data_IF_798739349951
#
_entry.id   IF_798739349951
#
_cell.length_a   1.000
_cell.length_b   1.000
_cell.length_c   1.000
_cell.angle_alpha   90.00
_cell.angle_beta   90.00
_cell.angle_gamma   90.00
#
_symmetry.space_group_name_H-M   'P 1'
#
loop_
_entity.id
_entity.type
_entity.pdbx_description
1 polymer ?
#
# COMPACT_ATOMS: atom_id res chain seq x y z
N UNK A 1 6.33 38.96 16.68
CA UNK A 1 6.32 41.06 17.02
C UNK A 1 7.53 41.18 18.06
N UNK A 2 7.16 40.98 19.18
CA UNK A 2 8.26 40.86 20.46
C UNK A 2 10.16 41.28 20.28
N UNK A 3 10.10 39.79 19.41
CA UNK A 3 11.88 40.19 19.19
C UNK A 3 11.94 40.95 18.58
N UNK A 4 11.46 41.35 17.27
CA UNK A 4 11.81 42.35 16.33
C UNK A 4 11.86 43.68 16.98
N UNK A 5 10.56 43.81 18.20
CA UNK A 5 10.73 45.29 18.96
C UNK A 5 11.93 45.58 19.80
N UNK A 6 12.37 44.16 20.04
CA UNK A 6 13.71 44.06 21.13
C UNK A 6 15.24 44.30 19.60
N UNK A 7 15.16 43.65 18.68
CA UNK A 7 16.28 43.46 17.87
C UNK A 7 15.99 45.00 17.43
N UNK A 8 14.90 45.33 16.86
CA UNK A 8 14.96 46.44 15.66
C UNK A 8 14.60 47.57 16.63
N UNK A 9 14.13 47.80 17.59
CA UNK A 9 14.13 49.47 18.24
C UNK A 9 14.42 49.50 19.61
N UNK A 10 15.62 48.81 19.71
CA UNK A 10 16.28 48.42 20.81
C UNK A 10 15.67 48.64 22.32
N UNK A 11 14.64 48.03 22.37
CA UNK A 11 13.47 48.48 23.33
C UNK A 11 14.25 46.33 24.24
N UNK A 12 13.58 47.55 25.82
CA UNK A 12 13.76 45.78 26.82
C UNK A 12 13.45 44.90 26.55
N UNK A 13 13.48 43.62 26.77
CA UNK A 13 12.80 42.19 27.02
C UNK A 13 11.53 42.15 27.74
N UNK A 14 11.54 42.94 29.11
CA UNK A 14 10.53 43.35 29.69
C UNK A 14 8.91 44.05 29.33
N UNK A 15 10.02 45.00 28.94
CA UNK A 15 8.94 46.21 27.83
C UNK A 15 8.30 45.58 27.13
N UNK A 16 9.17 44.93 26.16
CA UNK A 16 8.05 44.28 25.38
C UNK A 16 7.36 42.60 25.09
N UNK A 17 7.70 42.48 26.46
CA UNK A 17 6.77 41.56 26.69
C UNK A 17 5.63 41.74 27.65
N UNK A 18 5.78 43.22 27.74
CA UNK A 18 4.70 43.45 28.80
C UNK A 18 3.63 44.07 27.88
N UNK A 19 4.30 44.92 26.46
CA UNK A 19 3.34 45.36 25.66
C UNK A 19 2.84 43.90 24.66
N UNK A 20 3.23 43.35 24.36
CA UNK A 20 2.65 41.91 23.72
C UNK A 20 2.46 40.90 24.78
N UNK A 21 1.79 40.85 25.82
CA UNK A 21 1.47 40.06 26.71
C UNK A 21 1.57 38.62 26.58
N UNK A 22 2.95 38.68 26.80
CA UNK A 22 3.62 37.52 26.58
C UNK A 22 4.38 37.34 27.76
N UNK A 23 4.78 35.65 28.02
CA UNK A 23 5.86 35.96 29.33
C UNK A 23 7.41 36.13 28.86
N UNK A 24 8.20 36.20 29.53
CA UNK A 24 9.85 36.34 29.53
C UNK A 24 10.35 34.62 29.20
N UNK A 25 9.97 33.86 29.64
CA UNK A 25 9.68 32.36 29.21
C UNK A 25 9.27 31.97 28.02
N UNK A 26 8.16 32.90 27.62
CA UNK A 26 7.81 31.84 26.11
C UNK A 26 8.53 33.37 25.00
N UNK A 27 9.41 34.16 25.08
CA UNK A 27 9.69 34.99 24.69
C UNK A 27 11.49 34.91 24.39
N UNK A 28 11.82 34.00 25.84
CA UNK A 28 13.32 33.47 25.73
C UNK A 28 13.27 31.93 25.37
N UNK A 29 11.89 31.54 24.54
CA UNK A 29 11.81 30.04 24.29
C UNK A 29 12.68 29.76 22.94
N UNK A 30 13.61 28.67 23.05
CA UNK A 30 13.86 28.03 22.01
C UNK A 30 13.80 26.84 21.73
N UNK A 31 13.58 26.45 20.15
CA UNK A 31 12.75 25.15 20.07
C UNK A 31 13.72 23.98 20.23
N UNK A 32 14.22 23.30 21.22
CA UNK A 32 15.59 22.65 21.46
C UNK A 32 15.13 21.26 20.41
N UNK A 33 14.38 20.99 19.71
CA UNK A 33 14.13 19.83 18.37
C UNK A 33 13.94 20.53 17.13
N UNK A 34 14.76 21.77 16.57
CA UNK A 34 14.36 22.14 15.28
C UNK A 34 15.37 20.95 14.66
N UNK A 35 16.66 21.04 14.16
CA UNK A 35 17.27 19.75 14.00
C UNK A 35 16.50 18.67 13.58
N UNK A 36 15.88 18.06 14.75
CA UNK A 36 14.59 16.47 14.65
C UNK A 36 13.76 16.82 13.72
N UNK A 37 13.24 18.31 13.71
CA UNK A 37 11.96 18.36 12.70
C UNK A 37 12.70 18.65 11.42
N UNK A 38 13.77 19.07 11.42
CA UNK A 38 14.54 18.93 10.03
C UNK A 38 14.44 17.53 9.05
N UNK A 39 15.16 16.72 10.10
CA UNK A 39 15.39 15.16 9.73
C UNK A 39 13.74 14.70 9.31
N UNK A 40 12.79 15.13 10.19
CA UNK A 40 11.57 14.23 9.64
C UNK A 40 10.62 14.92 8.70
N UNK A 41 11.22 16.32 8.40
CA UNK A 41 10.78 16.89 7.32
C UNK A 41 11.26 16.33 5.70
N UNK A 42 12.70 16.30 5.51
CA UNK A 42 13.37 15.61 4.60
C UNK A 42 12.85 14.23 4.52
N UNK A 43 12.45 13.14 5.88
CA UNK A 43 12.09 11.95 5.26
C UNK A 43 10.26 11.71 4.47
N UNK A 44 9.76 12.94 5.19
CA UNK A 44 8.55 12.92 4.61
C UNK A 44 8.76 13.55 3.34
N UNK A 45 9.11 14.28 2.91
CA UNK A 45 9.16 14.89 1.08
C UNK A 45 9.68 13.76 0.59
N UNK A 46 10.56 12.80 1.12
CA UNK A 46 11.56 11.72 0.37
C UNK A 46 10.05 10.59 0.09
N UNK A 47 9.53 10.39 1.20
CA UNK A 47 8.37 9.28 1.30
C UNK A 47 7.19 9.92 0.06
N UNK A 48 6.79 11.02 0.13
CA UNK A 48 5.43 11.74 -0.71
C UNK A 48 6.04 11.83 -1.80
N UNK A 49 7.14 12.43 -2.04
CA UNK A 49 7.79 12.29 -3.58
C UNK A 49 7.91 10.93 -4.50
N UNK A 50 8.47 9.88 -3.40
CA UNK A 50 9.10 8.90 -4.05
C UNK A 50 7.11 7.92 -4.31
N UNK A 51 6.51 7.37 -3.31
CA UNK A 51 5.12 7.41 -3.28
C UNK A 51 3.65 8.13 -3.00
N UNK A 52 3.78 8.81 -4.25
CA UNK A 52 3.40 10.09 -4.40
C UNK A 52 1.14 9.34 -4.01
N UNK A 53 1.01 8.29 -3.63
CA UNK A 53 -0.28 8.11 -2.85
C UNK A 53 -0.19 7.24 -1.55
N UNK A 54 0.85 7.78 -0.64
CA UNK A 54 0.92 7.05 0.29
C UNK A 54 0.75 8.84 1.28
N UNK A 55 -0.37 8.59 1.94
CA UNK A 55 -0.69 9.56 2.80
C UNK A 55 0.22 9.81 4.60
N UNK A 56 -0.26 10.57 5.18
CA UNK A 56 0.43 10.40 6.41
C UNK A 56 0.38 9.51 6.94
N UNK A 57 -0.68 8.31 6.99
CA UNK A 57 -0.92 6.87 7.65
C UNK A 57 -0.13 6.15 7.60
N UNK A 58 0.75 6.02 6.33
CA UNK A 58 1.67 4.80 5.43
C UNK A 58 2.75 5.62 5.78
N UNK A 59 3.27 7.19 5.48
CA UNK A 59 4.41 7.20 5.82
C UNK A 59 5.01 7.48 7.31
N UNK A 60 4.17 7.32 8.15
CA UNK A 60 4.18 7.23 9.93
C UNK A 60 4.30 5.77 9.94
N UNK A 61 3.85 4.69 9.47
CA UNK A 61 3.62 3.52 9.89
C UNK A 61 4.82 2.95 9.26
N UNK A 62 5.86 3.39 8.18
CA UNK A 62 6.97 3.45 7.08
C UNK A 62 7.85 3.68 8.60
N UNK A 63 8.12 4.97 8.75
CA UNK A 63 9.70 5.58 9.78
C UNK A 63 9.47 5.05 11.22
N UNK A 64 7.89 4.62 11.27
CA UNK A 64 7.92 3.93 12.89
C UNK A 64 8.27 2.05 13.20
N UNK A 65 7.84 1.95 12.07
CA UNK A 65 7.62 0.27 11.95
C UNK A 65 8.81 -0.29 11.22
N UNK A 66 9.08 0.39 9.85
CA UNK A 66 9.85 -0.07 9.02
C UNK A 66 11.47 0.80 9.21
N UNK A 67 11.73 1.44 9.62
CA UNK A 67 12.58 2.64 10.24
C UNK A 67 13.28 2.46 11.35
N UNK A 68 12.34 1.99 11.93
CA UNK A 68 12.49 2.26 13.69
C UNK A 68 12.60 3.20 14.23
N UNK A 69 12.01 4.87 13.73
CA UNK A 69 11.91 5.69 14.45
C UNK A 69 10.91 6.13 15.71
N UNK A 70 11.59 6.51 16.91
CA UNK A 70 10.69 6.32 17.90
C UNK A 70 9.68 7.84 18.06
N UNK A 71 9.45 8.41 16.78
CA UNK A 71 9.16 9.88 16.97
C UNK A 71 7.46 10.21 16.88
N UNK A 72 6.84 10.79 17.89
CA UNK A 72 5.37 11.04 18.52
C UNK A 72 4.89 11.43 17.44
N UNK A 73 3.68 10.94 17.01
CA UNK A 73 2.65 10.49 15.70
C UNK A 73 2.30 12.08 16.01
N UNK A 74 1.40 13.00 16.83
CA UNK A 74 1.34 14.28 17.19
C UNK A 74 2.00 15.18 16.34
N UNK A 75 3.85 14.95 16.61
CA UNK A 75 5.28 15.82 15.64
C UNK A 75 5.17 15.73 14.73
N UNK A 76 4.73 14.08 14.31
CA UNK A 76 5.40 13.94 12.48
C UNK A 76 4.07 14.63 11.71
N UNK A 77 2.54 14.42 12.72
CA UNK A 77 1.79 15.06 12.08
C UNK A 77 1.89 16.36 11.58
N UNK A 78 1.91 17.05 12.76
CA UNK A 78 2.39 18.62 12.85
C UNK A 78 3.16 18.90 11.44
N UNK A 79 4.39 18.14 11.19
CA UNK A 79 5.36 18.43 10.02
C UNK A 79 4.75 18.53 8.87
N UNK A 80 3.81 17.16 8.78
CA UNK A 80 3.65 16.89 7.56
C UNK A 80 2.36 17.97 7.17
N UNK A 81 1.46 18.14 8.18
CA UNK A 81 0.34 19.52 7.60
C UNK A 81 1.00 20.75 7.33
N UNK A 82 2.48 20.94 7.97
CA UNK A 82 2.99 22.20 8.17
C UNK A 82 3.83 22.18 6.06
N UNK A 83 4.12 21.40 6.17
CA UNK A 83 4.67 20.95 4.78
C UNK A 83 3.73 20.76 3.48
N UNK A 84 2.30 20.90 3.35
CA UNK A 84 1.26 21.01 3.00
C UNK A 84 1.00 19.74 1.99
N UNK A 85 1.69 18.27 2.54
CA UNK A 85 1.63 17.11 2.37
C UNK A 85 0.67 16.47 1.58
N UNK A 86 -0.90 16.92 2.72
CA UNK A 86 -1.79 16.52 2.76
C UNK A 86 -2.56 16.00 0.70
N UNK A 87 -3.14 14.78 0.93
CA UNK A 87 -3.62 14.26 -0.49
C UNK A 87 -4.84 14.94 -0.16
N UNK A 88 -5.29 15.58 -1.53
CA UNK A 88 -6.69 15.78 -1.93
C UNK A 88 -7.09 14.67 -1.87
N UNK A 89 -8.11 14.25 -0.73
CA UNK A 89 -9.05 12.95 -0.74
C UNK A 89 -10.89 13.84 -0.92
N UNK A 90 -11.11 13.12 -1.91
CA UNK A 90 -12.58 13.65 -2.10
C UNK A 90 -13.95 12.72 -1.50
N UNK A 91 -14.38 12.91 0.19
CA UNK A 91 -15.28 12.26 0.70
C UNK A 91 -16.36 11.70 -0.29
N UNK A 92 -16.51 9.87 -0.62
CA UNK A 92 -17.05 9.31 -1.14
C UNK A 92 -18.31 9.04 -0.24
N UNK A 93 -19.58 9.42 -0.03
CA UNK A 93 -20.51 9.05 0.61
C UNK A 93 -20.63 7.23 0.51
N UNK A 94 -20.69 6.48 1.26
CA UNK A 94 -20.88 5.21 2.03
C UNK A 94 -22.29 4.89 1.65
N UNK A 95 -22.77 4.13 0.03
CA UNK A 95 -24.26 3.32 0.30
C UNK A 95 -24.07 2.25 1.29
N UNK A 96 -25.06 2.36 2.36
CA UNK A 96 -25.18 1.18 3.21
C UNK A 96 -25.50 -0.48 2.46
N UNK A 97 -24.42 -1.39 2.49
CA UNK A 97 -25.54 -2.57 1.38
C UNK A 97 -25.12 -3.65 2.52
N UNK A 98 -26.62 -4.39 2.53
CA UNK A 98 -25.69 -5.57 3.58
C UNK A 98 -25.05 -6.44 3.59
N UNK A 99 -23.83 -6.80 4.44
CA UNK A 99 -22.94 -7.40 4.23
C UNK A 99 -23.16 -8.99 3.84
N UNK A 100 -22.43 -9.48 2.83
CA UNK A 100 -22.51 -10.69 2.31
C UNK A 100 -21.77 -11.63 3.53
N UNK A 101 -22.01 -13.05 3.56
CA UNK A 101 -21.54 -14.19 4.46
C UNK A 101 -19.72 -13.96 4.23
N UNK A 102 -19.51 -13.97 5.05
CA UNK A 102 -17.91 -13.57 4.96
C UNK A 102 -17.36 -15.11 4.78
N UNK A 103 -16.23 -15.10 3.61
CA UNK A 103 -15.98 -16.31 3.27
C UNK A 103 -14.32 -16.27 4.55
N UNK A 104 -14.54 -17.63 4.88
CA UNK A 104 -13.27 -17.37 5.93
C UNK A 104 -12.32 -17.13 5.39
N UNK A 105 -11.34 -16.17 6.73
CA UNK A 105 -9.85 -15.71 6.84
C UNK A 105 -8.96 -17.01 7.25
N UNK A 106 -7.94 -16.41 6.21
CA UNK A 106 -7.02 -17.25 6.50
C UNK A 106 -5.99 -17.20 7.47
N UNK A 107 -5.64 -18.12 8.69
CA UNK A 107 -4.86 -18.09 9.53
C UNK A 107 -3.88 -17.96 9.76
N UNK A 108 -2.82 -18.35 9.02
CA UNK A 108 -1.41 -18.89 8.26
C UNK A 108 -1.35 -18.60 7.02
N UNK A 109 -0.01 -18.52 6.67
CA UNK A 109 0.45 -18.59 5.27
C UNK A 109 0.15 -19.41 4.34
N UNK A 110 -0.31 -19.99 2.72
CA UNK A 110 -0.64 -20.41 1.79
C UNK A 110 -1.94 -21.46 2.67
N UNK A 111 -2.83 -21.07 3.52
CA UNK A 111 -3.81 -21.35 3.46
C UNK A 111 -5.12 -21.08 2.28
N UNK A 112 -4.94 -19.88 2.27
CA UNK A 112 -5.70 -19.08 1.03
C UNK A 112 -4.71 -17.92 0.07
N UNK A 113 -5.03 -18.62 -1.31
CA UNK A 113 -4.80 -17.49 -2.24
C UNK A 113 -5.52 -16.56 -3.07
N UNK A 114 -6.06 -15.51 -3.10
CA UNK A 114 -6.86 -14.95 -4.01
C UNK A 114 -6.06 -14.18 -5.39
N UNK A 115 -6.58 -14.76 -6.66
CA UNK A 115 -6.42 -14.04 -7.64
C UNK A 115 -7.27 -13.13 -8.15
N UNK A 116 -6.86 -12.14 -9.37
CA UNK A 116 -7.92 -11.84 -10.02
C UNK A 116 -6.83 -10.93 -11.13
N UNK A 117 -7.57 -10.58 -12.52
CA UNK A 117 -7.36 -10.27 -13.76
C UNK A 117 -7.67 -8.06 -13.74
N UNK A 118 -6.92 -7.74 -14.24
CA UNK A 118 -6.66 -6.43 -14.38
C UNK A 118 -6.48 -6.30 -15.93
N UNK A 119 -6.81 -4.93 -16.57
CA UNK A 119 -6.78 -4.36 -17.42
C UNK A 119 -6.06 -3.48 -17.75
N UNK A 120 -4.82 -2.83 -18.75
CA UNK A 120 -4.68 -1.65 -19.30
C UNK A 120 -4.49 -1.35 -20.45
N UNK A 121 -4.18 -0.44 -21.39
CA UNK A 121 -3.95 -0.37 -22.56
C UNK A 121 -1.65 0.41 -22.50
N UNK A 122 -1.06 0.19 -23.39
CA UNK A 122 0.11 0.91 -23.85
C UNK A 122 -0.16 2.13 -24.42
N UNK A 123 0.73 3.10 -24.13
CA UNK A 123 0.84 4.04 -25.13
C UNK A 123 0.12 3.98 -26.61
N UNK A 124 0.68 2.86 -27.44
CA UNK A 124 0.20 2.71 -28.50
C UNK A 124 -1.51 2.01 -28.79
N UNK A 125 -2.16 1.99 -27.57
CA UNK A 125 -3.70 1.37 -27.70
C UNK A 125 -4.02 -0.03 -27.36
N UNK A 126 -2.66 -0.93 -27.31
CA UNK A 126 -2.86 -2.15 -27.13
C UNK A 126 -2.79 -2.48 -25.91
N UNK A 127 -4.26 -3.65 -25.63
CA UNK A 127 -4.21 -3.95 -24.43
C UNK A 127 -3.48 -5.07 -23.97
N UNK A 128 -3.58 -4.71 -22.15
CA UNK A 128 -2.71 -6.18 -21.68
C UNK A 128 -3.69 -6.57 -20.34
N UNK A 129 -2.77 -7.70 -19.88
CA UNK A 129 -3.71 -8.36 -19.37
C UNK A 129 -2.58 -7.98 -17.89
N UNK A 130 -2.90 -8.12 -16.47
CA UNK A 130 -2.32 -8.57 -15.39
C UNK A 130 -2.82 -9.79 -14.64
N UNK A 131 -2.22 -10.78 -14.24
CA UNK A 131 -2.68 -11.61 -13.41
C UNK A 131 -1.83 -11.19 -11.34
N UNK A 132 -3.26 -10.95 -11.17
CA UNK A 132 -2.35 -10.70 -9.42
C UNK A 132 -3.02 -11.79 -8.74
N UNK A 133 -1.41 -12.28 -8.11
CA UNK A 133 -1.88 -13.38 -6.94
C UNK A 133 -1.24 -12.73 -5.35
N UNK A 134 -2.33 -13.06 -4.52
CA UNK A 134 -2.25 -12.68 -3.38
C UNK A 134 -2.23 -13.39 -1.96
N UNK A 135 -1.48 -13.70 -0.97
CA UNK A 135 -1.18 -14.45 -0.22
C UNK A 135 -2.63 -13.64 1.30
N UNK A 136 -3.84 -13.97 1.36
CA UNK A 136 -5.10 -13.59 1.84
C UNK A 136 -4.35 -13.20 3.67
N UNK A 137 -3.71 -14.08 4.17
CA UNK A 137 -3.33 -14.47 5.64
C UNK A 137 -2.42 -12.85 5.73
N UNK A 138 -1.06 -12.85 5.09
CA UNK A 138 -0.29 -11.77 5.54
C UNK A 138 -0.40 -10.26 4.46
N UNK A 139 -1.13 -10.56 3.46
CA UNK A 139 -1.43 -9.73 2.26
C UNK A 139 -0.30 -9.58 1.31
N UNK A 140 0.54 -10.35 1.16
CA UNK A 140 1.46 -10.42 0.44
C UNK A 140 1.07 -11.14 -1.00
N UNK A 141 1.43 -9.88 -2.10
CA UNK A 141 2.02 -9.52 -3.42
C UNK A 141 2.87 -11.08 -3.85
N UNK A 142 2.18 -12.57 -3.98
CA UNK A 142 2.93 -13.25 -4.74
C UNK A 142 3.70 -13.54 -6.06
N UNK A 143 2.84 -12.74 -7.16
CA UNK A 143 3.05 -12.38 -8.35
C UNK A 143 1.91 -11.42 -8.94
N UNK A 144 2.80 -10.80 -10.06
CA UNK A 144 2.12 -10.02 -11.13
C UNK A 144 2.03 -10.57 -12.17
N UNK A 145 1.83 -11.26 -12.88
CA UNK A 145 1.94 -11.92 -14.48
C UNK A 145 1.50 -10.85 -15.33
N UNK A 146 2.34 -10.14 -16.23
CA UNK A 146 1.79 -9.36 -17.60
C UNK A 146 1.99 -9.88 -18.96
N UNK A 147 0.60 -9.76 -19.60
CA UNK A 147 0.86 -10.22 -20.96
C UNK A 147 -0.05 -9.66 -22.03
N UNK A 148 0.06 -9.79 -23.28
CA UNK A 148 -1.26 -9.09 -23.90
C UNK A 148 -2.42 -10.52 -23.93
N UNK A 149 -2.44 -11.40 -23.51
CA UNK A 149 -3.25 -12.53 -22.75
C UNK A 149 -2.68 -13.55 -21.92
N UNK A 150 -3.76 -13.91 -21.30
CA UNK A 150 -3.37 -14.45 -20.21
C UNK A 150 -4.54 -15.85 -20.34
N UNK A 151 -4.42 -17.08 -20.53
CA UNK A 151 -5.50 -18.15 -21.42
C UNK A 151 -4.89 -19.16 -20.05
N UNK A 152 -6.03 -20.15 -19.69
CA UNK A 152 -5.77 -20.56 -18.69
C UNK A 152 -4.73 -21.22 -18.51
N UNK A 153 -4.14 -21.94 -19.36
CA UNK A 153 -2.27 -22.92 -19.40
C UNK A 153 -1.24 -21.86 -19.12
N UNK A 154 -1.55 -20.40 -19.34
CA UNK A 154 -0.65 -19.45 -18.84
C UNK A 154 -0.89 -19.11 -17.37
N UNK A 155 -2.10 -18.94 -16.75
CA UNK A 155 -2.62 -18.77 -15.58
C UNK A 155 -2.04 -20.32 -15.06
N UNK A 156 -1.88 -21.60 -15.22
CA UNK A 156 -1.11 -22.67 -14.74
C UNK A 156 -0.02 -22.51 -14.53
N UNK A 157 0.66 -21.97 -15.87
CA UNK A 157 2.05 -21.78 -15.58
C UNK A 157 2.92 -20.76 -14.80
N UNK A 158 1.70 -20.12 -14.37
CA UNK A 158 2.37 -18.76 -13.67
C UNK A 158 2.18 -19.25 -11.89
N UNK A 159 0.83 -20.26 -11.73
CA UNK A 159 0.68 -20.91 -10.39
C UNK A 159 1.62 -21.83 -10.03
N UNK A 160 2.02 -22.59 -10.81
CA UNK A 160 3.38 -23.67 -10.80
C UNK A 160 4.31 -22.86 -10.03
N UNK A 161 5.18 -22.22 -10.81
CA UNK A 161 6.32 -21.42 -10.59
C UNK A 161 5.86 -20.48 -9.22
N UNK A 162 4.45 -19.71 -8.68
CA UNK A 162 4.85 -19.38 -7.64
C UNK A 162 4.69 -20.70 -6.50
N UNK A 163 4.27 -21.52 -6.76
CA UNK A 163 4.57 -23.01 -6.06
C UNK A 163 5.80 -23.42 -5.48
N UNK A 164 6.02 -22.85 -6.43
CA UNK A 164 7.87 -23.70 -6.77
C UNK A 164 8.39 -22.90 -5.29
N UNK A 165 8.45 -21.49 -5.45
CA UNK A 165 8.58 -20.48 -4.22
C UNK A 165 8.52 -20.53 -3.09
N UNK A 166 7.52 -20.87 -3.48
CA UNK A 166 6.47 -20.22 -1.87
C UNK A 166 5.59 -21.55 -1.34
N UNK A 167 5.47 -22.64 -2.25
CA UNK A 167 4.77 -23.25 -1.20
C UNK A 167 2.95 -23.54 -1.96
N UNK A 168 2.79 -24.51 -1.70
CA UNK A 168 1.50 -24.96 -2.25
C UNK A 168 0.28 -24.58 -1.44
N UNK A 169 -1.06 -23.82 -2.04
CA UNK A 169 -1.94 -23.33 -1.30
C UNK A 169 -2.65 -24.39 -0.97
N UNK A 170 -3.81 -24.25 0.26
CA UNK A 170 -4.81 -25.24 0.38
C UNK A 170 -6.10 -25.08 -0.86
N UNK A 171 -6.11 -23.25 -0.57
CA UNK A 171 -7.58 -22.98 -1.41
C UNK A 171 -7.04 -21.89 -2.55
N UNK A 172 -7.79 -21.52 -3.67
CA UNK A 172 -7.31 -20.63 -4.67
C UNK A 172 -8.99 -19.88 -4.51
N UNK A 173 -9.10 -18.79 -4.25
CA UNK A 173 -9.56 -17.78 -4.29
C UNK A 173 -10.35 -16.80 -5.87
N UNK A 174 -10.86 -17.14 -6.75
CA UNK A 174 -11.03 -16.24 -8.09
C UNK A 174 -12.69 -16.06 -8.25
N UNK A 175 -12.96 -15.12 -9.14
CA UNK A 175 -13.94 -15.20 -9.80
C UNK A 175 -14.42 -16.50 -10.58
N UNK A 176 -15.58 -15.80 -11.34
CA UNK A 176 -16.18 -17.19 -12.32
C UNK A 176 -15.82 -16.87 -13.83
N UNK A 177 -14.51 -16.15 -14.12
CA UNK A 177 -14.10 -15.79 -15.33
C UNK A 177 -13.93 -16.99 -16.42
N UNK A 178 -13.98 -17.09 -17.54
CA UNK A 178 -13.77 -18.29 -17.98
C UNK A 178 -12.32 -19.08 -17.93
N UNK A 179 -11.36 -18.20 -18.40
CA UNK A 179 -10.02 -18.96 -17.49
C UNK A 179 -10.47 -19.77 -16.39
N UNK A 180 -10.72 -19.07 -15.03
CA UNK A 180 -10.69 -20.07 -13.88
C UNK A 180 -12.09 -20.92 -13.83
N UNK A 181 -13.00 -20.78 -14.62
CA UNK A 181 -13.65 -22.21 -14.78
C UNK A 181 -13.22 -23.13 -15.90
N UNK A 182 -12.38 -22.94 -16.56
CA UNK A 182 -11.67 -23.86 -17.65
C UNK A 182 -11.68 -25.68 -16.97
N UNK A 183 -11.94 -25.72 -17.52
CA UNK A 183 -11.29 -27.82 -17.58
C UNK A 183 -10.20 -27.73 -16.72
N UNK A 184 -9.23 -26.73 -17.55
CA UNK A 184 -7.35 -27.28 -17.35
C UNK A 184 -7.30 -26.83 -16.42
N UNK A 185 -7.57 -26.03 -15.93
CA UNK A 185 -7.43 -24.98 -14.34
C UNK A 185 -8.30 -25.93 -13.48
N UNK A 186 -9.21 -26.69 -13.42
CA UNK A 186 -10.03 -27.59 -12.63
C UNK A 186 -9.12 -28.79 -12.83
N UNK A 187 -9.01 -29.30 -13.63
CA UNK A 187 -8.08 -30.85 -13.28
C UNK A 187 -6.43 -30.24 -12.80
N UNK A 188 -5.77 -29.34 -12.88
CA UNK A 188 -4.57 -28.94 -12.59
C UNK A 188 -4.34 -28.91 -10.70
N UNK A 189 -5.81 -28.04 -10.49
CA UNK A 189 -6.15 -28.24 -8.86
C UNK A 189 -6.35 -29.46 -8.29
N UNK A 190 -7.07 -30.10 -8.55
CA UNK A 190 -7.63 -31.53 -8.50
C UNK A 190 -6.32 -32.30 -8.42
N UNK A 191 -5.33 -32.36 -9.51
CA UNK A 191 -4.13 -33.14 -9.20
C UNK A 191 -3.60 -32.62 -8.58
N UNK A 192 -3.10 -30.95 -7.90
CA UNK A 192 -2.49 -30.92 -6.87
C UNK A 192 -3.12 -30.59 -5.50
N UNK A 193 -4.31 -31.06 -5.31
CA UNK A 193 -4.96 -31.13 -4.41
C UNK A 193 -5.60 -29.41 -3.59
N UNK A 194 -6.01 -28.85 -4.63
CA UNK A 194 -5.51 -27.47 -4.10
C UNK A 194 -7.41 -27.20 -4.61
N UNK A 195 -8.19 -26.70 -3.37
CA UNK A 195 -9.48 -26.68 -3.50
C UNK A 195 -9.72 -25.37 -4.37
N UNK A 196 -10.15 -24.70 -5.48
CA UNK A 196 -10.66 -23.53 -6.41
C UNK A 196 -12.11 -23.07 -5.19
N UNK A 197 -12.34 -22.22 -4.74
CA UNK A 197 -13.12 -21.00 -4.51
C UNK A 197 -13.66 -20.08 -5.15
N UNK A 198 -14.63 -20.33 -5.86
CA UNK A 198 -15.20 -19.71 -6.82
C UNK A 198 -16.34 -18.50 -5.96
N UNK A 199 -16.19 -16.71 -6.32
CA UNK A 199 -17.08 -15.98 -5.23
C UNK A 199 -18.45 -16.20 -5.94
N UNK A 200 -19.30 -15.91 -5.53
CA UNK A 200 -20.80 -15.75 -5.53
C UNK A 200 -21.09 -14.81 -6.38
N UNK A 201 -22.00 -14.67 -7.93
CA UNK A 201 -22.23 -13.98 -8.37
C UNK A 201 -22.99 -12.96 -7.52
N UNK A 202 -22.36 -11.45 -8.01
CA UNK A 202 -22.85 -10.59 -7.69
C UNK A 202 -22.63 -9.83 -5.83
N UNK A 203 -21.45 -10.59 -5.31
CA UNK A 203 -21.30 -10.80 -4.22
C UNK A 203 -19.18 -10.22 -4.35
N UNK A 204 -18.75 -9.52 -5.04
CA UNK A 204 -17.25 -9.06 -5.40
C UNK A 204 -16.59 -8.56 -3.83
N UNK A 205 -17.43 -8.35 -2.25
CA UNK A 205 -16.96 -8.23 -1.13
C UNK A 205 -15.90 -9.67 -0.92
N UNK A 206 -16.81 -10.59 -1.18
CA UNK A 206 -15.84 -11.64 -1.16
C UNK A 206 -14.37 -12.24 -1.96
N UNK A 207 -13.90 -11.30 -2.80
CA UNK A 207 -12.64 -11.18 -2.80
C UNK A 207 -12.29 -9.74 -2.48
N UNK A 208 -12.68 -9.44 -1.69
CA UNK A 208 -12.01 -8.18 -0.87
C UNK A 208 -11.09 -7.84 -0.76
N UNK A 209 -9.90 -8.93 -0.63
CA UNK A 209 -8.22 -8.44 -0.29
C UNK A 209 -7.89 -8.34 -1.85
N UNK A 210 -7.87 -9.44 -2.97
CA UNK A 210 -7.55 -9.19 -4.19
C UNK A 210 -7.89 -7.59 -4.93
N UNK A 211 -9.38 -7.30 -4.73
CA UNK A 211 -9.64 -6.29 -5.19
C UNK A 211 -8.77 -5.11 -4.86
N UNK A 212 -8.67 -5.05 -3.10
CA UNK A 212 -7.88 -4.19 -2.44
C UNK A 212 -6.45 -3.77 -2.58
N UNK A 213 -6.07 -5.52 -2.95
CA UNK A 213 -4.47 -5.50 -3.66
C UNK A 213 -4.34 -4.45 -5.40
N UNK A 214 -5.50 -5.02 -6.29
CA UNK A 214 -5.67 -4.07 -7.35
C UNK A 214 -5.70 -2.98 -7.46
N UNK A 215 -6.32 -1.90 -6.61
CA UNK A 215 -6.95 -0.96 -6.52
C UNK A 215 -5.48 -0.23 -6.08
N UNK A 216 -4.81 -1.09 -5.21
CA UNK A 216 -3.40 -0.56 -4.92
C UNK A 216 -2.21 -0.06 -6.23
N UNK A 217 -2.13 -1.50 -6.86
CA UNK A 217 -2.08 -1.68 -8.22
C UNK A 217 -1.99 -0.29 -9.14
N UNK A 218 -3.23 -0.68 -9.18
CA UNK A 218 -3.92 0.94 -10.15
C UNK A 218 -3.52 2.20 -9.53
N UNK A 219 -3.60 2.39 -8.54
CA UNK A 219 -3.26 3.96 -8.39
C UNK A 219 -1.87 4.11 -7.68
N UNK A 220 -1.38 2.98 -7.23
CA UNK A 220 0.37 3.09 -7.17
C UNK A 220 0.92 3.23 -8.21
N UNK A 221 0.38 3.01 -9.67
CA UNK A 221 1.97 2.91 -10.68
C UNK A 221 0.93 3.03 -11.93
N UNK A 222 0.13 2.34 -12.22
CA UNK A 222 -0.63 1.78 -13.54
C UNK A 222 -1.21 3.16 -13.87
N UNK A 223 -1.89 3.76 -13.04
CA UNK A 223 -2.69 5.34 -13.55
C UNK A 223 -1.66 6.47 -13.44
N UNK A 224 -0.43 5.95 -12.86
CA UNK A 224 1.17 6.97 -13.14
C UNK A 224 1.59 7.26 -14.01
N UNK A 225 1.67 6.33 -15.20
CA UNK A 225 2.56 6.05 -16.12
C UNK A 225 1.72 5.47 -17.45
N UNK A 226 2.41 6.16 -18.70
CA UNK A 226 2.34 5.73 -20.30
C UNK A 226 3.55 4.45 -20.17
N UNK A 227 3.03 3.53 -20.47
CA UNK A 227 4.13 2.18 -20.80
C UNK A 227 4.03 2.41 -22.27
N UNK A 228 5.22 2.24 -22.88
CA UNK A 228 5.64 1.81 -24.73
C UNK A 228 5.69 0.52 -24.52
N UNK A 229 5.73 -0.22 -23.90
CA UNK A 229 6.32 -1.96 -24.14
C UNK A 229 5.82 -2.91 -22.55
N UNK A 230 5.50 -4.20 -22.92
CA UNK A 230 5.35 -4.97 -22.11
C UNK A 230 6.85 -5.55 -21.13
N UNK A 231 7.18 -5.03 -21.76
CA UNK A 231 9.40 -5.29 -20.68
C UNK A 231 8.84 -4.32 -19.95
N UNK A 232 8.68 -2.88 -20.22
CA UNK A 232 8.76 -1.97 -19.26
C UNK A 232 7.45 -2.01 -17.57
N UNK A 233 6.30 -2.44 -18.46
CA UNK A 233 4.99 -3.01 -17.88
C UNK A 233 6.17 -4.46 -16.31
N UNK A 234 6.82 -4.94 -17.01
CA UNK A 234 6.74 -6.25 -16.49
C UNK A 234 7.72 -5.57 -15.13
N UNK A 235 8.85 -4.79 -15.71
CA UNK A 235 10.21 -4.37 -15.19
C UNK A 235 9.13 -3.77 -14.17
N UNK A 236 8.43 -2.33 -14.11
CA UNK A 236 7.43 -1.95 -13.02
C UNK A 236 7.22 -2.56 -11.77
N UNK A 237 6.24 -3.57 -12.33
CA UNK A 237 5.67 -4.41 -11.97
C UNK A 237 6.76 -5.60 -10.83
N UNK A 238 7.50 -5.84 -11.08
CA UNK A 238 8.47 -6.06 -10.31
C UNK A 238 9.37 -5.71 -9.42
N UNK A 239 9.70 -4.62 -9.82
CA UNK A 239 10.42 -3.24 -8.71
C UNK A 239 8.78 -2.67 -7.62
N UNK A 240 7.96 -2.69 -8.27
CA UNK A 240 6.74 -2.20 -7.17
C UNK A 240 6.65 -3.73 -6.59
N UNK A 241 6.15 -4.55 -6.50
CA UNK A 241 5.79 -6.12 -5.98
C UNK A 241 6.91 -6.06 -4.82
N UNK A 242 8.08 -6.18 -5.31
CA UNK A 242 9.00 -6.12 -3.97
C UNK A 242 8.88 -4.95 -2.95
N UNK A 243 8.53 -3.93 -3.41
CA UNK A 243 8.45 -2.54 -2.76
C UNK A 243 7.57 -2.49 -1.73
N UNK A 244 5.87 -3.34 -1.96
CA UNK A 244 4.86 -3.81 -1.50
C UNK A 244 5.05 -4.71 -0.37
N UNK A 245 5.80 -5.62 -0.91
CA UNK A 245 6.20 -6.48 -0.17
C UNK A 245 7.18 -6.32 1.35
N UNK A 246 8.06 -5.61 1.00
CA UNK A 246 9.44 -5.73 1.89
C UNK A 246 9.34 -4.20 2.43
N UNK A 247 8.80 -3.15 1.99
CA UNK A 247 8.88 -1.77 2.57
C UNK A 247 7.35 -1.22 2.81
N UNK A 248 6.46 -1.45 2.01
CA UNK A 248 4.74 -0.35 2.34
C UNK A 248 4.34 -1.44 3.80
N UNK A 249 3.53 -0.50 4.12
CA UNK A 249 3.01 -0.96 5.35
C UNK A 249 1.94 -0.97 5.19
N UNK A 250 0.95 -1.91 5.98
CA UNK A 250 -0.39 -2.66 6.03
C UNK A 250 -0.88 -2.25 6.94
N UNK A 251 -2.00 -1.72 7.51
CA UNK A 251 -3.03 -1.75 8.46
C UNK A 251 -3.69 -2.52 9.02
N UNK A 252 -4.13 -3.68 8.38
CA UNK A 252 -4.54 -4.59 8.30
C UNK A 252 -4.09 -5.95 9.10
N UNK A 253 -2.36 -5.75 9.10
CA UNK A 253 -1.31 -6.60 9.36
C UNK A 253 -0.66 -5.98 10.11
N UNK A 254 -1.00 -4.97 10.76
CA UNK A 254 -0.19 -4.59 12.48
C UNK A 254 0.34 -3.31 11.71
N UNK A 255 0.33 -2.39 10.59
CA UNK A 255 0.76 -1.90 10.25
C UNK A 255 2.73 -2.05 9.57
N UNK A 256 2.77 -3.48 9.51
CA UNK A 256 4.02 -3.77 9.04
C UNK A 256 4.06 -3.99 7.25
N UNK A 257 4.66 -4.20 6.89
CA UNK A 257 5.13 -5.20 5.54
C UNK A 257 4.87 -6.39 5.46
N UNK A 258 4.56 -6.59 4.49
CA UNK A 258 3.79 -8.39 4.14
C UNK A 258 4.76 -9.25 4.67
N UNK A 259 6.22 -9.11 4.45
CA UNK A 259 7.18 -10.28 4.47
C UNK A 259 7.81 -10.21 5.95
N UNK A 260 7.67 -9.15 6.19
CA UNK A 260 7.62 -8.62 8.23
C UNK A 260 6.92 -9.52 9.04
N UNK A 261 5.42 -9.58 8.69
CA UNK A 261 4.38 -10.44 8.88
C UNK A 261 4.59 -11.67 9.04
N UNK A 262 5.43 -12.24 7.67
CA UNK A 262 5.75 -14.26 8.01
C UNK A 262 6.67 -14.43 8.65
N UNK A 263 7.66 -13.19 8.79
CA UNK A 263 8.97 -13.77 9.44
C UNK A 263 8.52 -13.50 10.94
N UNK A 264 7.75 -13.13 11.54
CA UNK A 264 7.01 -13.03 12.39
C UNK A 264 6.12 -14.39 13.23
N UNK A 265 5.40 -15.07 12.22
CA UNK A 265 4.84 -16.30 12.26
C UNK A 265 6.32 -18.00 12.28
N UNK A 266 7.02 -17.89 10.96
CA UNK A 266 7.91 -18.73 11.06
C UNK A 266 8.67 -19.01 12.21
#
# INVERSE_FOLDING_TARGET
MAQRAVSEKGVSIRLACKAFRISESCYRYEAKLKQENEVIADWLIRLTTTHRNWGFGLCFLYLRNVKGFGWNHKRVYRIYRELELNLRIKPKQRIKRKKPNSLGTALKPNEVWSMDFMHDELENGRKFRLLNIIDDFNREGLQIEVDFSLPAPRVIRTLERVIEERGKPKNIRCDNGPEYISHALQSWAEKHNITLQYIQPGNPQQNAYIERYNRTVRYDWLNQYLFTSLDEVREYATKWLWVYNNERPHTAIGGIPPRQKVAQVA
#
